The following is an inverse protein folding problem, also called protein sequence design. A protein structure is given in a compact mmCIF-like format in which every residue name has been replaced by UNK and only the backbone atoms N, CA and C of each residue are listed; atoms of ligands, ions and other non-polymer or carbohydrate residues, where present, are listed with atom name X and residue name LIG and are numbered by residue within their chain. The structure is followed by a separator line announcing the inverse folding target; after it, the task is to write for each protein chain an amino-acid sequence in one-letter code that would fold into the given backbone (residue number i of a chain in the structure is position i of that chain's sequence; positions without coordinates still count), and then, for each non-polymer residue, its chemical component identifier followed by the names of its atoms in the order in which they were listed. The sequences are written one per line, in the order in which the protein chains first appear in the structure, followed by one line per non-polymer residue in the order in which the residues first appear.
data_IF_255583169657
#
_entry.id   IF_255583169657
#
_cell.length_a   1.000
_cell.length_b   1.000
_cell.length_c   1.000
_cell.angle_alpha   90.00
_cell.angle_beta   90.00
_cell.angle_gamma   90.00
#
_symmetry.space_group_name_H-M   'P 1'
#
loop_
_entity.id
_entity.type
_entity.pdbx_description
1 polymer ?
#
# COMPACT_ATOMS: atom_id res chain seq x y z
N UNK A 1 -10.42 -5.29 17.14
CA UNK A 1 -9.99 -4.26 17.63
C UNK A 1 -10.54 -4.21 18.96
N UNK A 2 -9.71 -4.00 20.51
CA UNK A 2 -10.43 -3.80 21.63
C UNK A 2 -10.78 -1.97 21.74
N UNK A 3 -11.96 -1.85 22.73
CA UNK A 3 -11.78 -0.45 23.14
C UNK A 3 -10.90 0.60 24.19
N UNK A 4 -9.01 -0.56 24.17
CA UNK A 4 -8.01 0.08 24.71
C UNK A 4 -7.29 0.54 23.42
N UNK A 5 -7.53 0.25 21.96
CA UNK A 5 -6.93 0.25 20.71
C UNK A 5 -7.83 1.46 20.35
N UNK A 6 -9.15 1.56 20.32
CA UNK A 6 -10.12 2.81 20.34
C UNK A 6 -9.47 4.13 21.11
N UNK A 7 -8.81 3.49 22.28
CA UNK A 7 -8.11 4.95 22.91
C UNK A 7 -7.11 5.61 22.06
N UNK A 8 -6.30 4.81 21.35
CA UNK A 8 -5.39 4.93 20.46
C UNK A 8 -5.54 5.65 19.51
N UNK A 9 -6.39 4.88 18.27
CA UNK A 9 -6.76 5.29 16.96
C UNK A 9 -8.64 5.37 17.85
N UNK A 10 -9.10 6.54 17.28
CA UNK A 10 -10.73 6.61 17.52
C UNK A 10 -11.31 6.30 16.37
N UNK A 11 -11.21 5.82 15.13
CA UNK A 11 -11.46 5.20 13.59
C UNK A 11 -11.23 3.70 14.20
N UNK A 12 -10.60 3.56 15.09
CA UNK A 12 -10.42 1.88 14.77
C UNK A 12 -9.76 1.24 13.99
N UNK A 13 -8.96 1.51 13.67
CA UNK A 13 -7.92 1.09 12.24
C UNK A 13 -6.09 0.69 13.04
N UNK A 14 -5.67 0.12 11.70
CA UNK A 14 -4.45 0.18 11.70
C UNK A 14 -3.45 0.32 10.78
N UNK A 15 -2.66 1.16 10.08
CA UNK A 15 -1.90 1.24 11.44
C UNK A 15 -1.95 2.49 12.54
N UNK A 16 -0.90 2.44 13.39
CA UNK A 16 -0.98 3.44 15.05
C UNK A 16 0.80 3.31 15.36
N UNK A 17 1.23 4.22 14.83
CA UNK A 17 2.67 4.86 14.96
C UNK A 17 3.19 5.42 16.07
N UNK A 18 3.94 4.87 17.43
CA UNK A 18 4.37 5.65 18.65
C UNK A 18 5.71 5.48 18.90
N UNK A 19 5.94 6.78 18.21
CA UNK A 19 7.45 7.07 17.52
C UNK A 19 7.90 8.38 18.30
N UNK A 20 9.23 8.75 19.19
CA UNK A 20 9.82 9.81 19.36
C UNK A 20 8.71 10.48 20.96
N UNK A 21 8.02 9.13 21.34
CA UNK A 21 7.17 9.86 22.68
C UNK A 21 5.67 10.56 21.94
N UNK A 22 5.76 10.40 20.34
CA UNK A 22 4.41 10.89 19.52
C UNK A 22 3.82 9.92 18.89
N UNK A 23 2.24 10.40 18.75
CA UNK A 23 1.41 9.31 18.07
C UNK A 23 1.04 9.75 17.06
N UNK A 24 1.54 8.71 15.65
CA UNK A 24 1.33 9.01 14.37
C UNK A 24 -0.19 8.04 13.92
N UNK A 25 -0.98 8.63 13.45
CA UNK A 25 -1.89 7.76 12.35
C UNK A 25 -2.13 8.23 11.06
N UNK A 26 -2.55 7.01 10.36
CA UNK A 26 -2.57 6.87 9.34
C UNK A 26 -1.71 6.91 8.48
N UNK A 27 -1.48 5.84 6.90
CA UNK A 27 -0.58 4.84 6.89
C UNK A 27 0.78 6.08 6.13
N UNK A 28 -0.01 6.97 5.19
CA UNK A 28 0.49 8.08 4.48
C UNK A 28 1.44 8.91 5.37
N UNK A 29 0.69 9.73 6.36
CA UNK A 29 1.17 10.72 7.12
C UNK A 29 2.69 10.14 7.99
N UNK A 30 2.15 8.85 8.20
CA UNK A 30 3.62 7.87 8.91
C UNK A 30 4.55 8.23 7.82
N UNK A 31 4.55 7.06 6.75
CA UNK A 31 5.20 7.63 5.85
C UNK A 31 6.36 8.85 5.60
N UNK A 32 5.91 9.71 5.64
CA UNK A 32 6.39 11.30 5.48
C UNK A 32 6.69 11.32 6.82
N UNK A 33 6.19 11.72 7.63
CA UNK A 33 7.27 11.46 9.34
C UNK A 33 8.71 10.87 9.18
N UNK A 34 8.72 9.41 8.56
CA UNK A 34 9.34 9.23 8.64
C UNK A 34 10.58 8.98 8.10
N UNK A 35 10.11 9.33 6.23
CA UNK A 35 11.28 10.00 5.06
C UNK A 35 11.58 11.40 5.91
N UNK A 36 10.92 12.29 6.53
CA UNK A 36 11.78 13.87 6.42
C UNK A 36 12.44 13.48 7.98
N UNK A 37 12.10 12.34 9.05
CA UNK A 37 12.84 13.04 10.09
C UNK A 37 13.91 11.83 10.20
N UNK A 38 13.91 10.90 10.10
CA UNK A 38 14.87 9.64 10.05
C UNK A 38 16.20 9.60 8.43
N UNK A 39 16.07 10.93 7.55
CA UNK A 39 16.66 11.14 6.43
C UNK A 39 17.05 10.15 6.01
N UNK A 40 15.81 9.29 5.52
CA UNK A 40 16.11 8.19 4.74
C UNK A 40 16.63 8.43 3.23
N UNK A 41 17.71 7.76 3.10
CA UNK A 41 18.22 8.19 1.26
C UNK A 41 17.88 6.56 0.21
N UNK A 42 17.53 6.53 -1.00
CA UNK A 42 16.96 8.10 -1.36
C UNK A 42 15.76 8.01 -0.48
N UNK A 43 15.33 9.52 -0.82
CA UNK A 43 14.13 9.94 0.21
C UNK A 43 13.03 8.98 -0.93
N UNK A 44 12.20 8.70 -0.29
CA UNK A 44 10.53 8.19 -0.48
C UNK A 44 9.77 9.11 -0.88
N UNK A 45 9.83 10.40 -0.43
CA UNK A 45 9.03 11.57 -1.11
C UNK A 45 9.55 12.68 -2.03
N UNK A 46 10.41 12.79 -3.00
CA UNK A 46 10.33 12.89 -4.05
C UNK A 46 10.89 14.85 -3.66
N UNK A 47 11.93 15.69 -3.86
CA UNK A 47 12.17 16.58 -4.15
C UNK A 47 11.61 17.39 -4.63
N UNK A 48 11.88 17.00 -6.17
CA UNK A 48 11.22 17.28 -7.18
C UNK A 48 9.43 17.68 -6.95
N UNK A 49 8.93 19.13 -7.12
CA UNK A 49 7.55 18.74 -7.17
C UNK A 49 6.56 18.54 -7.46
N UNK A 50 6.98 18.62 -9.13
CA UNK A 50 6.14 17.79 -10.04
C UNK A 50 5.96 16.13 -9.75
N UNK A 51 7.11 15.81 -9.60
CA UNK A 51 7.63 13.89 -8.95
C UNK A 51 6.78 13.84 -7.75
N UNK A 52 7.26 14.49 -6.91
CA UNK A 52 6.52 14.41 -5.58
C UNK A 52 4.62 14.33 -5.55
N UNK A 53 4.09 15.16 -6.31
CA UNK A 53 3.00 15.46 -5.96
C UNK A 53 1.99 14.72 -7.23
N UNK A 54 2.14 15.12 -8.91
CA UNK A 54 1.43 14.86 -9.78
C UNK A 54 2.19 13.09 -9.93
N UNK A 55 2.92 12.95 -9.50
CA UNK A 55 3.51 11.27 -10.02
C UNK A 55 3.68 10.30 -8.34
N UNK A 56 4.11 10.90 -7.81
CA UNK A 56 4.48 9.53 -6.30
C UNK A 56 3.30 10.03 -5.79
N UNK A 57 2.59 11.29 -4.94
CA UNK A 57 1.42 11.07 -4.37
C UNK A 57 -0.30 11.17 -4.95
N UNK A 58 -0.21 10.90 -5.97
CA UNK A 58 -1.20 10.92 -6.79
C UNK A 58 -1.14 9.60 -7.16
N UNK A 59 -0.42 8.36 -7.50
CA UNK A 59 -0.73 7.03 -7.40
C UNK A 59 -0.31 7.20 -5.76
N UNK A 60 -0.13 7.13 -5.08
CA UNK A 60 -0.52 6.77 -3.38
C UNK A 60 -1.97 7.00 -3.19
N UNK A 61 -2.12 7.83 -3.21
CA UNK A 61 -3.79 8.60 -3.01
C UNK A 61 -4.80 7.41 -4.23
N UNK A 62 -4.39 7.38 -5.16
CA UNK A 62 -5.07 6.42 -5.85
C UNK A 62 -5.37 4.97 -4.87
N UNK A 63 -4.66 4.79 -4.35
CA UNK A 63 -4.61 3.63 -3.76
C UNK A 63 -5.17 3.80 -2.66
N UNK A 64 -4.37 4.52 -1.05
CA UNK A 64 -4.80 4.93 -0.51
C UNK A 64 -6.17 5.20 0.26
N UNK A 65 -6.80 6.09 -0.80
CA UNK A 65 -8.00 6.85 -0.83
C UNK A 65 -9.17 6.15 -1.73
N UNK A 66 -8.47 5.79 -2.60
CA UNK A 66 -9.53 5.44 -4.39
C UNK A 66 -9.28 3.91 -4.22
N UNK A 67 -8.92 3.38 -3.09
CA UNK A 67 -9.23 1.54 -3.90
C UNK A 67 -8.90 1.24 -2.30
N UNK A 68 -7.91 1.15 -1.54
CA UNK A 68 -8.22 0.48 0.09
C UNK A 68 -9.01 0.90 1.05
N UNK A 69 -9.89 1.93 1.08
CA UNK A 69 -10.89 2.16 2.02
C UNK A 69 -12.23 1.32 1.41
N UNK A 70 -12.41 0.98 0.19
CA UNK A 70 -13.11 0.29 -0.25
C UNK A 70 -13.79 -1.45 -0.24
N UNK A 71 -12.24 -1.83 -0.38
CA UNK A 71 -11.75 -3.13 -0.16
C UNK A 71 -11.61 -3.41 1.25
N UNK A 72 -11.65 -1.98 2.40
CA UNK A 72 -11.09 -2.69 3.63
C UNK A 72 -12.00 -3.43 3.97
N UNK A 73 -11.59 -4.49 5.44
CA UNK A 73 -12.68 -5.39 6.44
C UNK A 73 -14.16 -4.50 6.73
N UNK A 74 -13.71 -3.29 7.29
CA UNK A 74 -14.90 -2.91 7.76
C UNK A 74 -16.10 -2.66 6.82
N UNK A 75 -15.87 -2.45 5.47
CA UNK A 75 -16.43 -1.84 4.35
C UNK A 75 -17.20 -2.85 4.05
N UNK A 76 -15.98 -4.30 3.41
CA UNK A 76 -16.70 -5.30 3.05
C UNK A 76 -17.60 -6.15 3.85
N UNK A 77 -17.68 -6.36 5.28
CA UNK A 77 -18.34 -6.87 6.00
C UNK A 77 -19.89 -5.99 6.17
N UNK A 78 -19.98 -5.11 5.84
CA UNK A 78 -21.48 -4.27 5.17
C UNK A 78 -21.88 -4.55 4.07
N UNK A 79 -20.83 -4.40 2.96
CA UNK A 79 -21.33 -5.20 1.98
C UNK A 79 -21.82 -7.17 1.59
N UNK A 80 -21.73 -7.63 3.14
CA UNK A 80 -21.81 -8.60 3.00
C UNK A 80 -21.13 -9.80 2.34
N UNK A 81 -21.34 -11.35 2.97
CA UNK A 81 -20.61 -12.25 2.48
C UNK A 81 -20.39 -12.52 1.24
N UNK A 82 -21.91 -12.34 0.76
CA UNK A 82 -22.34 -12.97 -0.99
C UNK A 82 -21.62 -11.78 -1.92
N UNK A 83 -21.51 -10.67 -1.84
CA UNK A 83 -20.92 -9.36 -2.32
C UNK A 83 -19.62 -9.43 -2.25
N UNK A 84 -19.16 -9.21 -0.61
CA UNK A 84 -17.76 -8.58 -0.73
C UNK A 84 -16.58 -9.26 -1.62
N UNK A 85 -16.70 -10.20 -2.69
CA UNK A 85 -15.73 -10.49 -3.21
C UNK A 85 -15.41 -9.46 -4.66
N UNK A 86 -16.84 -9.54 -5.03
CA UNK A 86 -17.39 -9.00 -6.96
C UNK A 86 -16.94 -7.64 -6.07
N UNK A 87 -17.35 -6.75 -4.97
CA UNK A 87 -17.14 -5.48 -4.58
C UNK A 87 -15.86 -5.27 -4.62
N UNK A 88 -14.82 -6.11 -3.40
CA UNK A 88 -13.38 -5.66 -3.65
C UNK A 88 -12.69 -5.66 -5.27
N UNK A 89 -13.71 -6.75 -6.20
CA UNK A 89 -12.56 -6.86 -7.45
C UNK A 89 -12.95 -5.88 -8.48
N UNK A 90 -13.79 -5.56 -8.46
CA UNK A 90 -14.64 -4.42 -9.26
C UNK A 90 -13.69 -2.85 -8.76
N UNK A 91 -13.33 -2.73 -7.41
CA UNK A 91 -13.32 -1.37 -7.03
C UNK A 91 -11.85 -1.36 -6.83
N UNK A 92 -11.02 -2.45 -6.96
CA UNK A 92 -9.47 -3.22 -7.28
C UNK A 92 -9.38 -2.88 -8.81
N UNK A 93 -10.08 -3.31 -9.70
CA UNK A 93 -9.92 -3.74 -10.94
C UNK A 93 -9.62 -2.34 -11.61
N UNK A 94 -11.07 -1.00 -11.10
CA UNK A 94 -10.89 0.43 -11.68
C UNK A 94 -9.90 0.95 -11.36
N UNK A 95 -9.59 0.76 -10.03
CA UNK A 95 -8.14 1.57 -9.19
C UNK A 95 -7.04 1.33 -9.92
N UNK A 96 -6.59 -0.05 -10.16
CA UNK A 96 -5.66 -0.30 -10.63
C UNK A 96 -5.49 0.39 -12.39
N UNK A 97 -6.60 -0.12 -13.16
CA UNK A 97 -6.63 0.73 -14.08
C UNK A 97 -5.74 1.88 -13.95
N UNK A 98 -6.39 2.90 -13.13
CA UNK A 98 -5.67 4.16 -12.94
C UNK A 98 -4.69 4.43 -12.65
N UNK A 99 -4.04 3.41 -11.89
CA UNK A 99 -2.33 3.37 -11.49
C UNK A 99 -1.73 2.96 -12.91
N UNK A 100 -2.28 1.66 -13.19
CA UNK A 100 -1.54 1.86 -14.53
C UNK A 100 -1.29 3.04 -15.89
N UNK A 101 -1.93 4.10 -16.10
CA UNK A 101 -2.07 4.54 -16.95
C UNK A 101 -1.24 5.64 -15.90
N UNK A 102 -1.43 5.88 -14.75
CA UNK A 102 -0.20 7.17 -14.44
C UNK A 102 1.31 6.24 -14.55
N UNK A 103 1.23 5.19 -14.33
CA UNK A 103 3.10 4.23 -14.46
C UNK A 103 3.41 4.63 -15.79
N UNK A 104 2.86 4.65 -16.76
CA UNK A 104 2.82 4.79 -18.30
C UNK A 104 3.89 6.11 -18.36
N UNK A 105 4.01 7.38 -17.52
CA UNK A 105 3.91 8.13 -17.60
C UNK A 105 5.58 8.53 -17.07
N UNK A 106 5.66 7.46 -15.79
CA UNK A 106 6.27 8.13 -14.79
C UNK A 106 7.19 6.80 -14.40
N UNK A 107 7.19 5.95 -14.88
CA UNK A 107 7.49 4.51 -14.04
C UNK A 107 9.16 4.74 -14.88
N UNK A 108 9.89 3.62 -14.15
CA UNK A 108 11.55 3.19 -14.75
C UNK A 108 11.41 1.90 -13.69
N UNK A 109 12.64 1.86 -13.06
CA UNK A 109 12.70 0.97 -12.25
C UNK A 109 11.77 0.82 -11.60
N UNK A 110 11.38 1.61 -11.11
CA UNK A 110 9.99 1.30 -10.05
C UNK A 110 8.68 2.40 -10.57
N UNK A 111 7.89 3.02 -9.47
CA UNK A 111 6.54 3.90 -9.71
C UNK A 111 7.21 5.33 -10.17
N UNK A 112 8.42 5.43 -9.56
CA UNK A 112 8.78 6.62 -10.34
C UNK A 112 10.29 6.77 -10.78
N UNK A 113 10.49 6.90 -11.94
CA UNK A 113 11.61 6.56 -12.51
C UNK A 113 12.45 5.59 -11.68
N UNK A 114 13.75 5.71 -11.56
CA UNK A 114 14.78 4.76 -11.06
C UNK A 114 14.72 4.29 -9.24
N UNK A 115 14.27 5.44 -8.80
CA UNK A 115 14.07 5.15 -6.98
C UNK A 115 12.92 4.89 -6.55
N UNK A 116 13.02 3.91 -5.37
CA UNK A 116 12.13 3.64 -4.72
C UNK A 116 11.05 5.14 -3.96
N UNK A 117 9.88 4.80 -3.78
CA UNK A 117 9.19 6.12 -3.41
C UNK A 117 7.76 5.71 -2.80
N UNK A 118 7.33 6.33 -1.82
CA UNK A 118 6.53 6.59 -1.43
C UNK A 118 4.80 6.05 -2.32
N UNK A 119 4.99 6.06 -3.43
CA UNK A 119 4.08 4.79 -4.55
C UNK A 119 4.16 3.72 -4.41
N UNK A 120 5.80 3.33 -4.63
CA UNK A 120 6.08 2.02 -4.13
C UNK A 120 5.96 1.54 -2.99
N UNK A 121 5.37 1.87 -1.78
CA UNK A 121 4.97 1.08 -0.47
C UNK A 121 3.71 0.90 -0.56
N UNK A 122 3.01 2.15 -1.13
CA UNK A 122 1.61 2.13 -0.99
C UNK A 122 1.26 0.87 -1.99
N UNK A 123 1.86 0.25 -3.25
CA UNK A 123 1.28 -0.72 -4.21
C UNK A 123 1.77 -1.57 -3.97
N UNK A 124 2.78 -2.48 -3.27
CA UNK A 124 2.99 -3.79 -3.06
C UNK A 124 1.67 -4.32 -1.97
N UNK A 125 2.02 -3.70 -1.40
CA UNK A 125 0.62 -4.13 -0.69
C UNK A 125 -1.04 -4.17 -0.91
N UNK A 126 -0.96 -3.17 -2.35
CA UNK A 126 -2.23 -3.39 -2.82
C UNK A 126 -2.34 -4.50 -3.94
N UNK A 127 -1.09 -5.08 -4.50
CA UNK A 127 -1.13 -5.75 -5.30
C UNK A 127 -1.50 -7.10 -4.62
N UNK A 128 -0.81 -7.30 -3.22
CA UNK A 128 -1.38 -8.61 -2.74
C UNK A 128 -2.56 -8.49 -2.51
N UNK A 129 -3.25 -7.16 -2.39
CA UNK A 129 -4.94 -7.52 -1.88
C UNK A 129 -5.34 -7.80 -3.17
N UNK A 130 -4.79 -7.45 -4.23
CA UNK A 130 -5.26 -7.62 -5.94
C UNK A 130 -5.03 -9.42 -6.22
N UNK A 131 -4.21 -9.87 -5.48
CA UNK A 131 -4.13 -11.39 -5.44
C UNK A 131 -5.33 -12.05 -4.57
N UNK A 132 -5.41 -11.65 -3.40
CA UNK A 132 -6.18 -12.31 -2.51
C UNK A 132 -7.85 -11.66 -3.23
N UNK A 133 -7.91 -10.90 -3.66
CA UNK A 133 -9.21 -11.11 -4.61
C UNK A 133 -9.44 -11.53 -5.98
N UNK A 134 -8.33 -12.42 -6.10
CA UNK A 134 -8.24 -13.21 -7.83
C UNK A 134 -8.15 -12.31 -8.46
N UNK A 135 -8.44 -10.71 -8.75
CA UNK A 135 -8.01 -9.59 -9.84
C UNK A 135 -6.64 -10.79 -10.73
N UNK A 136 -7.27 -10.06 -12.32
CA UNK A 136 -5.72 -10.87 -13.11
C UNK A 136 -5.11 -9.50 -13.13
N UNK A 137 -3.63 -10.03 -12.81
CA UNK A 137 -2.59 -8.70 -12.93
C UNK A 137 -1.91 -8.49 -14.50
N UNK A 138 -2.37 -9.64 -14.89
CA UNK A 138 -1.73 -9.71 -16.36
C UNK A 138 -1.91 -8.39 -17.33
N UNK A 139 -3.79 -7.91 -16.75
CA UNK A 139 -3.88 -6.62 -17.27
C UNK A 139 -2.87 -5.47 -17.21
N UNK A 140 -2.27 -5.83 -16.39
CA UNK A 140 -1.32 -4.79 -15.63
C UNK A 140 0.42 -5.04 -15.64
N UNK A 141 0.87 -4.59 -16.73
CA UNK A 141 2.26 -5.50 -16.83
C UNK A 141 3.02 -4.67 -16.44
N UNK A 142 3.26 -3.26 -16.44
CA UNK A 142 3.77 -2.05 -15.57
C UNK A 142 3.94 -2.67 -14.54
N UNK A 143 2.94 -2.20 -13.59
CA UNK A 143 3.32 -2.39 -11.88
C UNK A 143 3.38 -3.83 -12.10
N UNK A 144 3.08 -4.71 -12.36
CA UNK A 144 3.46 -6.32 -12.16
C UNK A 144 4.60 -6.36 -12.11
N UNK A 145 5.27 -6.02 -13.07
CA UNK A 145 7.22 -5.65 -13.30
C UNK A 145 7.40 -5.16 -12.42
N UNK A 146 7.01 -4.17 -11.77
CA UNK A 146 7.58 -2.93 -10.98
C UNK A 146 7.96 -4.04 -9.18
N UNK A 147 6.35 -4.44 -9.40
CA UNK A 147 5.96 -4.94 -8.33
C UNK A 147 6.34 -6.51 -7.88
N UNK A 148 7.14 -7.37 -8.98
CA UNK A 148 7.92 -8.13 -8.90
C UNK A 148 9.52 -7.75 -8.80
N UNK A 149 9.93 -6.76 -9.04
CA UNK A 149 10.97 -5.78 -8.37
C UNK A 149 11.16 -5.84 -7.09
N UNK A 150 10.27 -5.03 -6.29
CA UNK A 150 9.97 -4.72 -4.98
C UNK A 150 9.79 -5.82 -4.47
N UNK A 151 9.53 -6.74 -4.52
CA UNK A 151 9.72 -8.39 -3.75
C UNK A 151 10.59 -8.54 -3.62
N UNK A 152 11.22 -8.54 -4.63
CA UNK A 152 13.16 -9.21 -4.47
C UNK A 152 13.88 -8.45 -3.11
N UNK A 153 13.75 -7.41 -3.02
CA UNK A 153 14.09 -6.48 -2.05
C UNK A 153 13.90 -6.86 -0.11
N UNK A 154 15.20 -6.80 0.08
CA UNK A 154 15.49 -6.94 1.50
C UNK A 154 14.04 -6.42 2.49
N UNK A 155 14.08 -5.11 2.16
CA UNK A 155 12.70 -4.49 3.06
C UNK A 155 11.92 -4.79 2.99
N UNK A 156 11.00 -5.31 1.46
CA UNK A 156 9.96 -5.80 1.30
C UNK A 156 9.45 -7.17 1.65
N UNK A 157 10.45 -7.96 1.52
CA UNK A 157 10.83 -9.50 1.78
C UNK A 157 10.52 -9.44 3.86
N UNK A 158 11.02 -8.21 3.84
CA UNK A 158 10.81 -8.46 5.76
C UNK A 158 9.22 -7.64 5.98
N UNK A 159 8.87 -7.59 5.00
CA UNK A 159 7.80 -6.59 5.60
C UNK A 159 6.34 -7.34 5.26
N UNK A 160 7.05 -8.65 4.54
CA UNK A 160 6.00 -9.56 4.06
C UNK A 160 4.96 -9.86 4.67
N UNK A 161 3.30 -10.26 4.56
CA UNK A 161 2.75 -10.38 6.04
C UNK A 161 2.99 -11.59 6.75
N UNK A 162 3.54 -12.68 5.85
CA UNK A 162 4.03 -14.23 5.86
C UNK A 162 5.08 -14.08 7.01
N UNK A 163 5.96 -13.12 7.57
CA UNK A 163 7.03 -12.75 7.88
C UNK A 163 6.67 -12.18 9.37
N UNK A 164 5.86 -11.62 9.46
CA UNK A 164 5.21 -10.95 10.72
C UNK A 164 5.09 -11.71 12.05
N UNK A 165 5.48 -11.72 12.81
CA UNK A 165 5.10 -11.95 14.74
C UNK A 165 3.81 -12.35 14.67
N UNK A 166 2.95 -12.26 14.21
CA UNK A 166 1.24 -12.26 14.25
C UNK A 166 0.61 -13.22 13.45
N UNK A 167 1.77 -13.74 11.81
CA UNK A 167 1.37 -14.12 10.97
C UNK A 167 0.89 -16.00 11.86
N UNK A 168 -0.11 -16.18 11.07
CA UNK A 168 -1.04 -17.61 11.37
C UNK A 168 0.52 -18.56 11.31
N UNK A 169 0.50 -19.50 11.79
CA UNK A 169 2.17 -20.62 11.66
C UNK A 169 1.94 -21.29 10.12
N UNK A 170 0.75 -21.52 10.06
CA UNK A 170 0.18 -22.19 8.25
C UNK A 170 0.50 -21.38 7.60
N UNK A 171 0.51 -19.60 7.63
CA UNK A 171 1.00 -19.15 6.53
C UNK A 171 2.25 -18.82 6.33
N UNK A 172 2.96 -18.98 7.70
CA UNK A 172 4.70 -18.42 7.60
C UNK A 172 5.44 -19.42 6.74
N UNK A 173 5.20 -20.66 5.80
CA UNK A 173 5.70 -21.19 5.41
C UNK A 173 5.12 -21.11 3.60
N UNK A 174 5.93 -19.97 2.76
CA UNK A 174 5.51 -19.92 1.77
C UNK A 174 6.21 -18.83 0.84
N UNK A 175 7.51 -18.56 1.36
CA UNK A 175 8.49 -17.14 1.23
C UNK A 175 9.31 -18.19 -0.06
#
# INVERSE_FOLDING_TARGET
LTDEHKKLNPQCEVPVLIIDGKKLLQSIPIIEYIDETNQIQPRLVPEDPYQRYQVARLISEIIASGIQPLQNLKVLKRVGEDKKTEWAHDFIKAGLGAVEKALEESAGQYCVGDQISIADCCLVPQLYNARRYNVDLTAYPIMSAIGERLNELPAFKEAHPNRQPDCPDEEKIKS
#
